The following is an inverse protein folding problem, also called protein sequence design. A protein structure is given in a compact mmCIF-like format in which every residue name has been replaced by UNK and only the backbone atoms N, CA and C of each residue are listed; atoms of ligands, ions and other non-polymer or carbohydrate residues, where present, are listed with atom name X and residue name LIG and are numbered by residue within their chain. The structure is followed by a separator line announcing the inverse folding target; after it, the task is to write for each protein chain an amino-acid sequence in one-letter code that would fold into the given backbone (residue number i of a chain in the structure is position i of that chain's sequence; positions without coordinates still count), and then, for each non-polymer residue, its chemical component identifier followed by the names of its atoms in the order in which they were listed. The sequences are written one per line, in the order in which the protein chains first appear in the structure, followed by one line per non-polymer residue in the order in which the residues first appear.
data_IF_677570046595
#
_entry.id   IF_677570046595
#
_cell.length_a   1.000
_cell.length_b   1.000
_cell.length_c   1.000
_cell.angle_alpha   90.00
_cell.angle_beta   90.00
_cell.angle_gamma   90.00
#
_symmetry.space_group_name_H-M   'P 1'
#
loop_
_entity.id
_entity.type
_entity.pdbx_description
1 polymer ?
#
# COMPACT_ATOMS: atom_id res chain seq x y z
N UNK A 1 -19.71 9.43 8.35
CA UNK A 1 -19.63 8.37 7.76
C UNK A 1 -18.49 8.34 7.11
N UNK A 2 -17.25 7.88 8.55
CA UNK A 2 -15.62 8.03 7.77
C UNK A 2 -15.25 6.63 6.60
N UNK A 3 -14.50 7.49 6.01
CA UNK A 3 -14.53 6.84 4.68
C UNK A 3 -13.02 5.97 4.66
N UNK A 4 -13.63 4.48 5.26
CA UNK A 4 -12.51 3.02 5.33
C UNK A 4 -11.88 3.43 3.85
N UNK A 5 -10.51 3.25 4.09
CA UNK A 5 -9.63 3.34 2.74
C UNK A 5 -9.28 1.28 2.85
N UNK A 6 -9.62 0.55 2.00
CA UNK A 6 -9.83 -0.71 2.02
C UNK A 6 -8.19 -0.59 1.58
N UNK A 7 -7.25 -1.63 2.54
CA UNK A 7 -5.94 -2.13 2.67
C UNK A 7 -5.95 -3.67 1.81
N UNK A 8 -5.43 -4.31 0.93
CA UNK A 8 -5.15 -5.69 0.67
C UNK A 8 -3.61 -5.80 0.61
N UNK A 9 -3.26 -6.51 1.40
CA UNK A 9 -2.04 -7.86 1.61
C UNK A 9 -1.54 -8.53 0.41
N UNK A 10 -0.71 -8.66 0.17
CA UNK A 10 -0.24 -9.59 -1.29
C UNK A 10 -0.93 -10.89 -1.10
N UNK A 11 -0.63 -11.52 -2.10
CA UNK A 11 -2.08 -12.59 -2.39
C UNK A 11 -3.47 -13.04 -2.12
N UNK A 12 -3.62 -11.36 -2.42
CA UNK A 12 -5.08 -11.28 -2.87
C UNK A 12 -5.41 -11.33 -3.76
N UNK A 13 -6.64 -12.09 -4.96
CA UNK A 13 -6.52 -12.14 -6.03
C UNK A 13 -7.30 -10.49 -6.65
N UNK A 14 -6.90 -10.42 -7.75
CA UNK A 14 -7.32 -9.14 -8.95
C UNK A 14 -8.93 -8.98 -8.65
N UNK A 15 -10.01 -9.91 -8.61
CA UNK A 15 -11.20 -10.15 -8.83
C UNK A 15 -11.84 -9.57 -7.57
N UNK A 16 -11.05 -9.83 -6.17
CA UNK A 16 -11.78 -9.41 -4.82
C UNK A 16 -11.19 -8.04 -5.11
N UNK A 17 -10.31 -7.27 -5.30
CA UNK A 17 -10.56 -5.93 -5.30
C UNK A 17 -10.85 -5.16 -6.03
N UNK A 18 -11.16 -5.83 -7.86
CA UNK A 18 -12.09 -5.11 -8.42
C UNK A 18 -13.65 -4.97 -7.84
N UNK A 19 -13.73 -6.07 -6.56
CA UNK A 19 -15.36 -6.09 -6.08
C UNK A 19 -15.61 -5.22 -5.41
N UNK A 20 -14.49 -4.58 -4.72
CA UNK A 20 -13.92 -3.64 -3.83
C UNK A 20 -14.04 -2.06 -3.97
N UNK A 21 -13.05 -2.02 -5.11
CA UNK A 21 -12.62 -0.79 -6.03
C UNK A 21 -13.72 -0.76 -6.92
N UNK A 22 -13.95 -1.33 -7.87
CA UNK A 22 -14.58 -1.29 -8.67
C UNK A 22 -13.55 -1.37 -10.29
N UNK A 23 -13.84 -0.93 -11.11
CA UNK A 23 -13.02 -0.41 -12.28
C UNK A 23 -11.94 0.43 -12.16
N UNK A 24 -10.94 -0.29 -12.29
CA UNK A 24 -9.32 0.76 -12.13
C UNK A 24 -9.30 2.01 -13.13
N UNK A 25 -8.65 2.76 -12.43
CA UNK A 25 -8.34 4.14 -12.58
C UNK A 25 -7.26 4.31 -14.07
N UNK A 26 -6.21 3.45 -13.51
CA UNK A 26 -5.25 3.09 -14.86
C UNK A 26 -4.58 1.42 -14.45
N UNK A 27 -4.38 1.12 -15.88
CA UNK A 27 -3.63 0.00 -15.92
C UNK A 27 -2.30 0.56 -17.11
N UNK A 28 -1.13 0.24 -16.16
CA UNK A 28 0.26 -0.06 -16.98
C UNK A 28 0.57 -1.24 -17.18
N UNK A 29 2.37 -1.55 -17.56
CA UNK A 29 2.90 -2.42 -16.80
C UNK A 29 3.71 -2.38 -15.67
N UNK A 30 3.74 -3.39 -15.27
CA UNK A 30 4.17 -3.50 -13.65
C UNK A 30 5.77 -3.29 -14.00
N UNK A 31 6.48 -2.56 -12.75
CA UNK A 31 7.92 -2.33 -12.23
C UNK A 31 8.24 -3.39 -12.59
N UNK A 32 7.91 -4.82 -11.58
CA UNK A 32 8.76 -6.23 -12.30
C UNK A 32 8.08 -6.92 -13.44
N UNK A 33 9.05 -8.52 -13.64
CA UNK A 33 9.01 -9.14 -14.94
C UNK A 33 7.73 -9.65 -14.74
N UNK A 34 6.61 -9.86 -15.36
CA UNK A 34 5.46 -10.79 -15.34
C UNK A 34 4.66 -9.99 -14.23
N UNK A 35 4.68 -9.04 -14.11
CA UNK A 35 3.63 -7.84 -13.15
C UNK A 35 2.76 -6.93 -14.26
N UNK A 36 1.66 -6.92 -13.77
CA UNK A 36 0.49 -5.43 -14.15
C UNK A 36 0.29 -4.84 -13.27
N UNK A 37 0.45 -3.39 -13.60
CA UNK A 37 0.53 -2.28 -12.44
C UNK A 37 -0.84 -1.71 -12.46
N UNK A 38 -1.84 -2.16 -11.27
CA UNK A 38 -3.37 -1.02 -11.61
C UNK A 38 -3.03 -0.16 -10.20
N UNK A 39 -3.66 1.29 -10.40
CA UNK A 39 -3.63 2.45 -9.71
C UNK A 39 -4.96 2.32 -9.70
N UNK A 40 -5.38 3.15 -8.79
CA UNK A 40 -6.46 3.75 -8.06
C UNK A 40 -6.73 4.66 -7.24
N UNK A 41 -7.25 6.09 -7.61
CA UNK A 41 -7.54 7.46 -7.22
C UNK A 41 -8.64 7.36 -6.30
N UNK A 42 -8.71 6.84 -4.77
CA UNK A 42 -9.47 6.98 -4.20
C UNK A 42 -10.64 8.37 -3.72
N UNK A 43 -9.58 9.16 -3.53
CA UNK A 43 -9.81 10.40 -3.13
C UNK A 43 -8.82 11.64 -3.79
N UNK A 44 -9.07 12.31 -5.24
CA UNK A 44 -8.48 13.26 -5.78
C UNK A 44 -7.33 13.50 -4.90
N UNK A 45 -6.17 13.48 -5.11
CA UNK A 45 -5.08 14.26 -4.68
C UNK A 45 -4.76 14.09 -3.23
N UNK A 46 -5.74 13.32 -2.35
CA UNK A 46 -5.46 12.77 -1.34
C UNK A 46 -5.05 11.30 -0.87
N UNK A 47 -5.56 10.41 -1.78
CA UNK A 47 -5.86 9.13 -1.35
C UNK A 47 -5.43 8.12 -2.63
N UNK A 48 -4.53 7.53 -3.20
CA UNK A 48 -4.16 6.62 -3.78
C UNK A 48 -3.63 5.23 -3.82
N UNK A 49 -4.42 4.31 -4.03
CA UNK A 49 -3.82 2.69 -4.24
C UNK A 49 -3.31 2.53 -5.70
N UNK A 50 -1.97 1.40 -5.27
CA UNK A 50 -1.60 0.89 -6.58
C UNK A 50 -0.96 -0.45 -6.26
N UNK A 51 -1.25 -1.49 -7.19
CA UNK A 51 -1.13 -2.65 -6.97
C UNK A 51 -0.71 -3.56 -8.33
N UNK A 52 0.83 -4.38 -8.03
CA UNK A 52 1.54 -5.21 -8.94
C UNK A 52 0.94 -6.56 -7.98
N UNK A 53 0.21 -7.03 -9.94
CA UNK A 53 -0.30 -8.12 -9.82
C UNK A 53 0.37 -9.30 -10.55
N UNK A 54 0.62 -10.61 -10.60
CA UNK A 54 1.53 -11.55 -11.39
C UNK A 54 0.00 -12.07 -11.88
N UNK A 55 0.47 -11.77 -13.43
CA UNK A 55 -0.13 -11.81 -14.76
C UNK A 55 -0.44 -13.01 -14.79
N UNK A 56 -0.27 -14.44 -14.41
CA UNK A 56 -0.27 -15.78 -14.77
C UNK A 56 -1.73 -15.95 -13.46
N UNK A 57 -1.01 -15.97 -12.10
CA UNK A 57 -2.13 -16.19 -11.27
C UNK A 57 -3.10 -15.05 -10.61
N UNK A 58 -3.13 -13.91 -11.05
CA UNK A 58 -4.06 -12.89 -10.77
C UNK A 58 -3.57 -12.10 -9.49
N UNK A 59 -1.96 -12.33 -8.98
CA UNK A 59 -2.32 -12.36 -7.35
C UNK A 59 -1.81 -11.26 -7.01
N UNK A 60 -1.79 -10.55 -6.19
CA UNK A 60 -1.16 -9.02 -5.62
C UNK A 60 0.46 -9.62 -5.02
N UNK A 61 1.14 -9.49 -5.99
CA UNK A 61 2.78 -9.69 -5.47
C UNK A 61 3.40 -7.89 -4.61
N UNK A 62 2.76 -7.22 -4.91
CA UNK A 62 2.83 -5.77 -4.27
C UNK A 62 2.11 -4.52 -4.41
N UNK A 63 1.82 -4.39 -2.76
CA UNK A 63 0.22 -3.50 -2.73
C UNK A 63 0.87 -2.04 -1.89
N UNK A 64 0.52 -0.77 -2.62
CA UNK A 64 0.91 0.50 -2.40
C UNK A 64 -0.39 1.36 -2.13
N UNK A 65 0.15 1.96 -1.43
CA UNK A 65 -0.85 3.14 -0.76
C UNK A 65 0.04 4.86 -0.49
N UNK A 66 -0.74 5.78 -0.98
CA UNK A 66 0.30 6.98 -0.80
C UNK A 66 -1.09 7.78 -0.29
N UNK A 67 -0.65 8.92 0.68
CA UNK A 67 -1.86 9.78 1.36
C UNK A 67 -1.08 11.29 1.23
N UNK A 68 -1.34 12.17 1.33
CA UNK A 68 -1.44 13.33 1.12
C UNK A 68 -1.18 13.84 2.63
N UNK A 69 -0.49 14.56 3.71
CA UNK A 69 0.18 15.00 4.74
C UNK A 69 -1.20 15.18 5.60
N UNK A 70 -2.06 15.67 5.27
CA UNK A 70 -3.06 16.22 5.60
C UNK A 70 -4.40 14.90 6.02
N UNK A 71 -4.09 13.79 5.62
CA UNK A 71 -5.23 12.85 5.58
C UNK A 71 -5.02 12.54 7.48
N UNK A 72 -6.20 12.06 7.72
CA UNK A 72 -5.86 11.52 9.40
C UNK A 72 -5.13 10.57 9.69
N UNK A 73 -4.17 10.69 10.83
CA UNK A 73 -3.07 9.49 10.84
C UNK A 73 -3.77 8.52 11.30
N UNK A 74 -5.00 7.97 11.54
CA UNK A 74 -6.03 7.05 12.24
C UNK A 74 -6.11 5.94 10.78
N UNK A 75 -6.70 6.98 9.89
CA UNK A 75 -7.11 6.43 8.56
C UNK A 75 -5.37 5.50 8.17
N UNK A 76 -4.23 6.21 7.44
CA UNK A 76 -2.94 5.72 7.36
C UNK A 76 -3.07 4.70 7.95
N UNK A 77 -3.58 4.60 9.85
CA UNK A 77 -2.42 3.56 10.35
C UNK A 77 -3.14 2.28 10.34
N UNK A 78 -5.27 2.43 10.17
CA UNK A 78 -6.14 1.26 10.35
C UNK A 78 -5.59 0.19 8.50
N UNK A 79 -5.46 1.33 7.14
CA UNK A 79 -5.10 1.03 5.80
C UNK A 79 -3.72 0.14 6.28
N UNK A 80 -2.65 0.81 6.64
CA UNK A 80 -1.52 0.15 6.84
C UNK A 80 -1.67 -1.60 7.94
N UNK A 81 -2.76 -1.58 8.42
CA UNK A 81 -2.80 -2.77 8.90
C UNK A 81 -3.93 -3.72 8.54
N UNK A 82 -4.67 -3.33 7.50
CA UNK A 82 -5.14 -4.26 6.33
C UNK A 82 -4.45 -4.25 5.49
N UNK A 83 -3.31 -3.62 5.10
CA UNK A 83 -2.44 -4.10 3.95
C UNK A 83 -1.02 -5.40 5.01
N UNK A 84 -1.32 -5.23 5.99
CA UNK A 84 -0.30 -6.30 6.57
C UNK A 84 -1.67 -7.55 7.01
N UNK A 85 -2.46 -7.76 6.41
CA UNK A 85 -3.52 -8.92 6.94
C UNK A 85 -3.72 -8.71 8.11
N UNK A 86 -3.94 -7.81 8.52
CA UNK A 86 -4.47 -7.27 10.33
C UNK A 86 -3.59 -7.61 11.34
N UNK A 87 -2.03 -7.49 11.35
CA UNK A 87 -0.68 -8.53 11.95
C UNK A 87 -0.02 -7.24 11.92
N UNK A 88 -0.41 -5.90 11.67
CA UNK A 88 0.67 -4.32 12.59
C UNK A 88 1.14 -4.97 13.59
N UNK A 89 2.11 -4.27 14.05
CA UNK A 89 2.92 -5.01 15.47
C UNK A 89 3.31 -3.63 15.45
N UNK A 90 3.67 -2.61 17.11
CA UNK A 90 4.43 -2.16 17.70
C UNK A 90 5.70 -0.98 16.74
N UNK A 91 6.68 -1.96 16.40
CA UNK A 91 7.85 -1.59 15.53
C UNK A 91 7.80 -0.77 14.10
N UNK A 92 6.28 -1.74 13.47
CA UNK A 92 5.71 -0.90 12.03
C UNK A 92 4.96 0.32 13.12
N UNK A 93 4.24 0.33 13.38
CA UNK A 93 3.55 1.45 14.22
C UNK A 93 4.55 2.73 14.97
N UNK A 94 5.43 2.22 15.21
CA UNK A 94 6.65 3.30 15.80
C UNK A 94 6.56 3.88 14.56
N UNK A 95 7.57 2.85 13.41
CA UNK A 95 7.90 3.14 12.17
C UNK A 95 6.93 4.37 11.23
N UNK A 96 5.76 4.16 11.05
CA UNK A 96 4.91 5.30 10.74
C UNK A 96 4.80 6.28 11.46
N UNK A 97 5.24 6.66 12.59
CA UNK A 97 4.91 7.94 13.50
C UNK A 97 5.86 8.88 13.25
N UNK A 98 7.17 7.66 13.11
CA UNK A 98 8.38 8.39 12.94
C UNK A 98 8.35 9.69 11.30
N UNK A 99 7.85 8.43 10.22
CA UNK A 99 7.70 8.80 9.01
C UNK A 99 6.70 10.41 9.28
N UNK A 100 5.98 9.97 9.77
CA UNK A 100 4.73 10.94 9.76
C UNK A 100 5.09 12.28 10.78
N UNK A 101 5.77 12.10 11.31
CA UNK A 101 6.66 13.15 12.46
C UNK A 101 7.72 13.87 11.39
N UNK A 102 8.09 13.91 10.82
CA UNK A 102 9.19 14.01 9.77
C UNK A 102 10.69 13.65 10.76
N UNK A 103 10.94 12.55 11.77
CA UNK A 103 11.98 12.01 12.65
C UNK A 103 12.92 11.49 11.64
N UNK A 104 11.68 10.08 11.07
CA UNK A 104 13.19 10.05 9.51
C UNK A 104 12.48 10.06 8.28
N UNK A 105 13.15 10.10 7.32
CA UNK A 105 12.45 10.35 5.85
C UNK A 105 12.08 8.69 5.35
N UNK A 106 12.30 7.61 5.85
CA UNK A 106 12.12 6.02 5.40
C UNK A 106 12.15 5.20 6.62
N UNK A 107 11.44 4.39 6.53
CA UNK A 107 10.90 2.91 7.87
C UNK A 107 11.18 1.88 6.82
N UNK A 108 11.90 0.97 6.49
CA UNK A 108 11.80 -0.43 6.60
C UNK A 108 11.45 -1.94 7.44
N UNK A 109 10.60 -2.62 7.03
CA UNK A 109 10.43 -3.40 7.86
C UNK A 109 10.10 -4.75 7.04
N UNK A 110 10.36 -5.90 7.76
CA UNK A 110 9.95 -7.00 7.31
C UNK A 110 8.92 -7.78 8.22
N UNK A 111 8.06 -8.69 7.68
CA UNK A 111 7.07 -9.53 8.72
C UNK A 111 6.73 -10.91 8.20
N UNK A 112 7.14 -11.76 8.73
CA UNK A 112 6.81 -12.93 8.08
C UNK A 112 7.51 -12.97 6.65
N UNK A 113 6.82 -13.21 5.76
CA UNK A 113 7.37 -13.48 4.29
C UNK A 113 7.52 -12.12 3.37
N UNK A 114 7.00 -11.12 4.05
CA UNK A 114 6.30 -9.46 3.43
C UNK A 114 7.77 -8.77 3.70
N UNK A 115 8.27 -7.87 2.85
CA UNK A 115 8.91 -6.74 3.15
C UNK A 115 8.27 -5.93 2.70
N UNK A 116 8.89 -4.47 3.65
CA UNK A 116 7.83 -3.10 3.51
C UNK A 116 8.71 -1.89 3.84
N UNK A 117 8.63 -1.17 3.11
CA UNK A 117 8.66 0.31 3.59
C UNK A 117 7.75 1.18 3.55
N UNK A 118 7.62 1.98 4.77
CA UNK A 118 6.91 3.48 4.74
C UNK A 118 8.12 4.71 4.41
N UNK A 119 7.86 5.76 3.86
CA UNK A 119 8.45 6.73 3.89
C UNK A 119 8.25 8.00 2.97
N UNK A 120 8.36 8.98 3.00
CA UNK A 120 7.78 10.44 2.34
C UNK A 120 8.43 10.34 0.93
N UNK A 121 7.50 10.60 0.24
CA UNK A 121 8.17 10.54 -1.32
C UNK A 121 8.35 12.29 -1.77
N UNK A 122 8.88 12.83 -3.02
CA UNK A 122 9.00 13.89 -3.83
C UNK A 122 8.14 14.54 -3.67
N UNK A 123 6.84 14.83 -2.93
CA UNK A 123 5.25 15.24 -3.52
C UNK A 123 5.47 15.57 -1.73
N UNK A 124 5.84 15.41 -0.76
CA UNK A 124 5.30 15.36 0.75
C UNK A 124 4.41 14.31 1.41
N UNK A 125 4.48 13.20 0.95
CA UNK A 125 2.72 12.12 0.96
C UNK A 125 3.45 11.14 1.46
N UNK A 126 3.04 10.54 2.43
CA UNK A 126 3.33 9.47 3.25
C UNK A 126 3.05 8.43 1.82
N UNK A 127 4.20 7.32 1.49
CA UNK A 127 3.88 6.63 0.63
C UNK A 127 3.97 4.87 2.03
N UNK A 128 3.48 4.29 0.97
CA UNK A 128 3.86 2.52 1.89
C UNK A 128 3.75 1.67 0.79
N UNK A 129 4.93 0.75 1.01
CA UNK A 129 5.04 -0.31 -0.15
C UNK A 129 4.98 -1.49 0.74
N UNK A 130 4.20 -2.52 0.15
CA UNK A 130 4.48 -3.71 0.94
C UNK A 130 4.51 -4.87 -0.30
N UNK A 131 5.26 -5.60 -0.12
CA UNK A 131 5.90 -6.89 -1.20
C UNK A 131 6.29 -8.00 -0.35
N UNK A 132 5.97 -9.29 -1.69
CA UNK A 132 6.33 -10.47 -1.17
C UNK A 132 8.24 -10.39 -1.06
N UNK A 133 9.02 -10.64 -0.15
CA UNK A 133 10.23 -10.79 0.49
C UNK A 133 11.12 -11.23 -1.05
N UNK A 134 10.53 -12.12 -2.03
CA UNK A 134 11.10 -12.99 -2.88
C UNK A 134 10.50 -12.23 -4.63
N UNK A 135 10.32 -11.14 -4.39
CA UNK A 135 9.56 -10.16 -5.67
C UNK A 135 11.11 -9.42 -6.39
N UNK A 136 11.49 -9.64 -7.64
CA UNK A 136 12.58 -9.19 -7.71
C UNK A 136 13.00 -9.74 -9.53
#
# INVERSE_FOLDING_TARGET
MGVGVPGFQPGVHNSVVQRILGSPGVTTRGYWPNTRAISYQLIPDQVSLGFLFDKNSGLIRQTEASFAQWVNSEIVLVTLNSMLGCKLNDAIKQGLQQVQQRQSPKFFFSLESLRGVIERDKGDRVYIGIWEAGLH
#
